data_IF_653206038875
#
_entry.id   IF_653206038875
#
_cell.length_a   1.000
_cell.length_b   1.000
_cell.length_c   1.000
_cell.angle_alpha   90.00
_cell.angle_beta   90.00
_cell.angle_gamma   90.00
#
_symmetry.space_group_name_H-M   'P 1'
#
loop_
_entity.id
_entity.type
_entity.pdbx_description
1 polymer ?
#
# COMPACT_ATOMS: atom_id res chain seq x y z
N UNK A 1 12.02 -6.32 -14.27
CA UNK A 1 12.71 -5.41 -14.39
C UNK A 1 12.52 -5.15 -12.86
N UNK A 2 11.80 -5.18 -11.97
CA UNK A 2 11.85 -4.18 -10.70
C UNK A 2 11.80 -5.48 -9.51
N UNK A 3 11.54 -6.89 -9.94
CA UNK A 3 11.23 -7.57 -9.27
C UNK A 3 12.81 -7.88 -8.06
N UNK A 4 11.97 -7.42 -6.57
CA UNK A 4 13.60 -7.83 -5.24
C UNK A 4 14.07 -6.45 -4.94
N UNK A 5 13.42 -5.24 -6.43
CA UNK A 5 14.27 -3.85 -5.88
C UNK A 5 13.75 -3.14 -4.88
N UNK A 6 15.18 -2.41 -3.87
CA UNK A 6 14.73 -1.59 -2.50
C UNK A 6 14.76 -0.13 -3.06
N UNK A 7 15.31 -0.27 -3.79
CA UNK A 7 15.53 1.40 -3.64
C UNK A 7 15.06 2.54 -5.45
N UNK A 8 13.60 2.10 -5.21
CA UNK A 8 12.56 2.68 -6.17
C UNK A 8 12.54 4.36 -5.72
N UNK A 9 12.60 5.25 -6.69
CA UNK A 9 12.23 6.48 -6.80
C UNK A 9 11.15 6.53 -6.98
N UNK A 10 10.50 8.08 -6.64
CA UNK A 10 9.07 8.20 -7.09
C UNK A 10 8.93 8.48 -8.47
N UNK A 11 10.40 9.30 -9.36
CA UNK A 11 10.02 8.68 -10.17
C UNK A 11 9.89 7.94 -11.49
N UNK A 12 10.44 6.70 -11.01
CA UNK A 12 10.42 5.77 -11.81
C UNK A 12 8.50 4.84 -11.88
N UNK A 13 7.74 6.05 -10.71
CA UNK A 13 6.12 5.49 -11.14
C UNK A 13 5.95 5.82 -12.72
N UNK A 14 6.70 7.10 -12.87
CA UNK A 14 5.90 7.67 -14.46
C UNK A 14 5.99 6.18 -15.84
N UNK A 15 7.08 5.52 -15.27
CA UNK A 15 7.18 4.60 -16.16
C UNK A 15 6.40 3.27 -16.04
N UNK A 16 5.54 3.49 -15.08
CA UNK A 16 4.76 2.27 -14.80
C UNK A 16 3.40 2.28 -15.11
N UNK A 17 2.74 1.62 -15.65
CA UNK A 17 1.04 1.34 -15.93
C UNK A 17 0.96 0.97 -14.84
N UNK A 18 0.38 2.21 -13.70
CA UNK A 18 -0.64 2.20 -12.58
C UNK A 18 -1.69 1.89 -12.52
N UNK A 19 -2.40 0.27 -11.64
CA UNK A 19 -3.69 -0.18 -11.61
C UNK A 19 -4.35 0.65 -10.26
N UNK A 20 -5.17 1.30 -9.84
CA UNK A 20 -5.38 1.95 -8.91
C UNK A 20 -6.84 1.52 -8.48
N UNK A 21 -7.15 1.56 -6.95
CA UNK A 21 -8.54 1.16 -6.71
C UNK A 21 -9.64 2.29 -7.46
N UNK A 22 -10.79 1.58 -7.24
CA UNK A 22 -12.05 2.63 -7.19
C UNK A 22 -12.06 4.09 -6.19
N UNK A 23 -12.77 4.83 -6.49
CA UNK A 23 -13.00 6.14 -6.20
C UNK A 23 -13.85 5.91 -4.81
N UNK A 24 -13.00 6.83 -3.38
CA UNK A 24 -13.57 6.04 -2.29
C UNK A 24 -12.69 5.13 -1.53
N UNK A 25 -11.53 4.73 -1.82
CA UNK A 25 -10.42 3.58 -1.27
C UNK A 25 -9.15 4.49 -0.75
N UNK A 26 -9.39 5.00 0.70
CA UNK A 26 -8.11 5.59 0.89
C UNK A 26 -6.94 5.22 0.46
N UNK A 27 -6.91 4.10 -0.19
CA UNK A 27 -5.41 3.63 -0.40
C UNK A 27 -5.42 4.39 -2.30
N UNK A 28 -6.26 4.12 -2.28
CA UNK A 28 -6.07 4.89 -3.76
C UNK A 28 -5.72 6.47 -3.49
N UNK A 29 -5.98 7.17 -2.42
CA UNK A 29 -5.72 8.84 -2.62
C UNK A 29 -4.43 8.87 -2.41
N UNK A 30 -4.21 7.91 -1.14
CA UNK A 30 -2.20 7.58 -1.05
C UNK A 30 -1.61 7.54 -2.39
N UNK A 31 -2.42 5.99 -3.05
CA UNK A 31 -1.12 6.40 -4.58
C UNK A 31 -1.18 7.45 -5.04
N UNK A 32 -2.93 8.39 -5.55
CA UNK A 32 -2.65 9.52 -6.17
C UNK A 32 -1.75 10.77 -5.02
N UNK A 33 -1.43 10.96 -4.34
CA UNK A 33 -0.71 11.78 -3.71
C UNK A 33 1.15 11.34 -4.15
N UNK A 34 1.47 10.10 -3.85
CA UNK A 34 2.43 9.71 -4.64
C UNK A 34 2.25 9.88 -5.89
N UNK A 35 1.89 10.19 -6.60
CA UNK A 35 2.01 10.39 -7.65
C UNK A 35 1.90 11.67 -7.96
N UNK A 36 1.36 12.61 -7.53
CA UNK A 36 1.16 14.17 -7.27
C UNK A 36 2.70 14.60 -6.94
N UNK A 37 3.06 14.48 -5.86
CA UNK A 37 4.71 14.31 -5.61
C UNK A 37 5.67 14.56 -6.32
N UNK A 38 5.47 12.63 -6.93
CA UNK A 38 6.56 12.37 -8.28
C UNK A 38 6.55 13.37 -9.14
N UNK A 39 5.42 14.30 -9.35
CA UNK A 39 5.05 15.50 -10.12
C UNK A 39 4.06 14.59 -11.77
N UNK A 40 3.72 13.12 -11.45
CA UNK A 40 3.55 12.61 -12.56
C UNK A 40 1.99 12.82 -12.58
N UNK A 41 1.43 13.28 -13.82
CA UNK A 41 -0.36 13.23 -13.75
C UNK A 41 -0.77 12.05 -13.77
N UNK A 42 -1.64 11.58 -13.17
CA UNK A 42 -2.48 10.37 -12.78
C UNK A 42 -3.12 9.90 -14.00
N UNK A 43 -3.53 10.70 -14.53
CA UNK A 43 -4.58 10.65 -15.80
C UNK A 43 -3.92 10.05 -16.76
N UNK A 44 -2.35 10.33 -16.77
CA UNK A 44 -1.68 10.01 -18.14
C UNK A 44 -1.19 8.41 -17.64
N UNK A 45 -0.52 8.76 -16.41
CA UNK A 45 0.01 7.36 -15.48
C UNK A 45 -1.02 5.87 -15.51
N UNK A 46 -2.10 6.47 -15.35
CA UNK A 46 -3.27 5.04 -15.16
C UNK A 46 -4.12 4.85 -16.17
N UNK A 47 -3.98 4.16 -16.52
CA UNK A 47 -4.76 3.52 -17.78
C UNK A 47 -6.07 3.20 -17.63
N UNK A 48 -6.55 3.91 -17.70
CA UNK A 48 -7.94 4.82 -16.84
C UNK A 48 -9.06 3.57 -17.59
N UNK A 49 -8.53 2.53 -18.03
CA UNK A 49 -9.54 1.25 -18.32
C UNK A 49 -9.47 0.66 -17.16
N UNK A 50 -8.80 0.43 -16.21
CA UNK A 50 -8.82 -0.72 -15.07
C UNK A 50 -8.93 -0.18 -13.83
N UNK A 51 -9.70 0.14 -12.95
CA UNK A 51 -10.44 0.08 -11.99
C UNK A 51 -10.94 -1.01 -11.01
N UNK A 52 -10.26 -1.33 -10.10
CA UNK A 52 -11.45 -2.18 -9.21
C UNK A 52 -11.80 -2.20 -7.47
N UNK A 53 -12.88 -2.40 -7.68
CA UNK A 53 -13.14 -2.26 -6.14
C UNK A 53 -12.20 -2.82 -5.21
N UNK A 54 -11.76 -3.88 -5.10
CA UNK A 54 -10.62 -5.00 -3.83
C UNK A 54 -9.03 -4.46 -4.50
N UNK A 55 -8.56 -4.44 -3.55
CA UNK A 55 -7.15 -4.95 -3.49
C UNK A 55 -6.61 -6.28 -3.84
N UNK A 56 -7.74 -7.32 -4.12
CA UNK A 56 -7.57 -8.85 -4.30
C UNK A 56 -7.82 -8.54 -5.85
N UNK A 57 -8.59 -7.97 -6.10
CA UNK A 57 -8.67 -8.03 -7.84
C UNK A 57 -7.49 -7.26 -8.60
N UNK A 58 -7.19 -5.74 -7.61
CA UNK A 58 -6.28 -5.18 -8.68
C UNK A 58 -5.15 -6.62 -8.80
N UNK A 59 -4.71 -7.14 -7.58
CA UNK A 59 -3.67 -8.06 -7.73
C UNK A 59 -3.40 -8.96 -8.92
N UNK A 60 -4.85 -9.63 -9.37
CA UNK A 60 -5.17 -10.66 -10.11
C UNK A 60 -4.98 -10.09 -11.15
N UNK A 61 -5.43 -8.68 -11.56
CA UNK A 61 -4.69 -8.35 -12.87
C UNK A 61 -3.34 -7.77 -13.26
N UNK A 62 -2.66 -7.80 -11.82
CA UNK A 62 -1.26 -7.51 -12.04
C UNK A 62 -0.66 -9.27 -12.36
N UNK A 63 -1.23 -9.50 -11.82
CA UNK A 63 -0.86 -10.93 -12.26
C UNK A 63 -1.03 -11.86 -13.78
N UNK A 64 -2.04 -10.84 -14.26
CA UNK A 64 -2.73 -11.33 -15.66
C UNK A 64 -1.60 -10.40 -16.55
N UNK A 65 -0.45 -9.80 -15.78
CA UNK A 65 0.63 -8.89 -16.58
C UNK A 65 -0.36 -7.51 -16.98
N UNK A 66 -1.44 -7.22 -16.61
CA UNK A 66 -2.05 -5.55 -17.29
C UNK A 66 -1.61 -4.20 -16.43
N UNK A 67 -0.42 -4.52 -15.67
CA UNK A 67 0.33 -3.43 -14.74
C UNK A 67 0.63 -3.93 -13.57
N UNK A 68 1.18 -2.10 -12.63
CA UNK A 68 1.67 -2.49 -11.34
C UNK A 68 0.55 -1.68 -10.75
N UNK A 69 1.13 -2.11 -9.39
CA UNK A 69 -0.13 -1.62 -7.67
C UNK A 69 0.98 -1.36 -6.79
N UNK A 70 0.24 -0.05 -6.12
CA UNK A 70 0.89 -0.02 -4.71
C UNK A 70 -0.26 -0.75 -3.81
N UNK A 71 0.92 -1.04 -3.08
CA UNK A 71 0.17 -2.56 -1.94
C UNK A 71 1.02 -2.04 -0.58
N UNK A 72 0.30 -1.60 0.56
CA UNK A 72 0.44 -1.32 1.79
C UNK A 72 1.68 -2.65 1.86
N UNK A 73 2.76 -2.06 2.73
CA UNK A 73 3.99 -3.48 3.41
C UNK A 73 2.87 -3.74 4.46
N UNK A 74 2.12 -3.64 5.39
CA UNK A 74 1.41 -4.44 5.96
C UNK A 74 0.02 -5.22 5.31
N UNK A 75 0.03 -5.35 3.80
CA UNK A 75 -0.96 -6.27 3.29
C UNK A 75 0.16 -7.26 2.60
N UNK A 76 1.18 -7.10 2.67
CA UNK A 76 1.86 -7.81 1.66
C UNK A 76 2.00 -9.65 1.96
N UNK A 77 2.10 -9.54 3.31
CA UNK A 77 2.02 -11.16 4.01
C UNK A 77 0.71 -11.73 3.48
N UNK A 78 -0.74 -11.15 3.28
CA UNK A 78 -1.66 -11.90 3.00
C UNK A 78 -2.29 -11.44 1.84
N UNK A 79 -1.68 -10.86 0.86
CA UNK A 79 -1.98 -10.34 -0.16
C UNK A 79 -1.40 -11.08 -1.47
N UNK A 80 -0.16 -10.79 -0.65
CA UNK A 80 1.13 -11.10 -1.94
C UNK A 80 1.77 -12.36 -2.05
N UNK A 81 0.53 -13.69 -2.04
CA UNK A 81 1.62 -15.22 -1.68
C UNK A 81 1.74 -16.09 -2.97
N UNK A 82 1.44 -15.11 -3.67
CA UNK A 82 1.50 -15.69 -5.02
C UNK A 82 2.70 -15.65 -6.04
N UNK A 83 3.51 -16.91 -6.16
CA UNK A 83 4.76 -16.86 -6.82
C UNK A 83 4.69 -16.06 -7.69
N UNK A 84 3.74 -15.48 -8.46
CA UNK A 84 3.53 -14.87 -10.10
C UNK A 84 3.52 -13.15 -9.22
N UNK A 85 3.73 -12.75 -8.17
CA UNK A 85 3.72 -11.49 -7.66
C UNK A 85 5.19 -11.15 -7.71
N UNK A 86 5.34 -10.16 -7.68
CA UNK A 86 7.26 -9.50 -7.20
C UNK A 86 7.09 -8.12 -7.07
N UNK A 87 7.61 -8.35 -5.99
CA UNK A 87 7.70 -6.80 -4.69
C UNK A 87 8.90 -5.72 -5.12
N UNK A 88 8.44 -4.93 -5.27
CA UNK A 88 10.00 -3.90 -5.12
C UNK A 88 9.20 -2.79 -3.84
N UNK A 89 10.48 -2.40 -3.63
CA UNK A 89 9.68 -0.88 -2.05
C UNK A 89 10.58 0.22 -3.12
N UNK A 90 10.31 1.04 -2.31
CA UNK A 90 10.95 2.36 -2.87
C UNK A 90 12.31 2.54 -1.75
N UNK A 91 13.13 3.49 -1.80
CA UNK A 91 13.75 3.73 -1.39
C UNK A 91 13.64 4.65 0.18
N UNK A 92 14.47 4.72 1.20
CA UNK A 92 14.29 4.89 2.35
C UNK A 92 13.89 6.17 2.83
N UNK A 93 14.70 7.00 1.66
CA UNK A 93 14.57 8.32 1.75
C UNK A 93 13.44 9.13 1.29
N UNK A 94 12.69 7.91 0.53
CA UNK A 94 11.11 8.54 0.23
C UNK A 94 10.13 8.21 1.23
N UNK A 95 9.70 9.04 1.84
CA UNK A 95 8.22 9.40 2.77
C UNK A 95 6.68 8.42 1.87
N UNK A 96 6.74 7.21 1.68
CA UNK A 96 5.93 7.01 1.21
C UNK A 96 4.84 5.66 2.22
N UNK A 97 4.68 6.94 3.09
CA UNK A 97 4.08 6.25 5.10
C UNK A 97 2.56 6.83 4.62
N UNK A 98 1.79 6.07 5.93
CA UNK A 98 0.69 5.77 6.01
C UNK A 98 0.33 5.95 7.77
N UNK A 99 -0.11 6.66 7.84
CA UNK A 99 -0.55 6.70 9.75
C UNK A 99 -1.79 5.77 9.93
N UNK A 100 -1.73 5.12 10.61
CA UNK A 100 -2.96 4.60 11.16
C UNK A 100 -3.34 4.39 12.35
N UNK A 101 -4.51 5.18 12.95
CA UNK A 101 -4.58 5.62 14.47
C UNK A 101 -6.10 5.20 14.72
N UNK A 102 -6.30 4.87 16.17
CA UNK A 102 -7.56 4.86 17.01
C UNK A 102 -8.07 6.44 17.10
N UNK A 103 -9.14 6.33 16.85
CA UNK A 103 -10.01 7.27 17.43
C UNK A 103 -10.97 7.09 18.28
N UNK A 104 -11.36 8.17 19.15
CA UNK A 104 -12.44 8.15 19.92
C UNK A 104 -13.04 9.53 20.11
N UNK A 105 -14.23 9.36 20.82
CA UNK A 105 -14.70 10.96 21.31
C UNK A 105 -13.77 11.34 22.54
N UNK A 106 -13.23 12.60 22.54
CA UNK A 106 -12.61 12.76 24.03
C UNK A 106 -13.59 13.48 24.78
N UNK A 107 -15.16 13.09 25.04
CA UNK A 107 -15.86 12.98 26.26
C UNK A 107 -16.10 10.98 26.97
N UNK A 108 -15.11 10.52 25.93
CA UNK A 108 -16.00 9.39 26.16
C UNK A 108 -15.51 8.64 27.70
N UNK A 109 -16.53 8.23 28.68
CA UNK A 109 -16.00 7.91 30.02
C UNK A 109 -15.48 6.51 29.89
N UNK A 110 -14.66 5.85 28.50
CA UNK A 110 -14.08 4.79 29.33
C UNK A 110 -12.63 4.75 27.98
N UNK A 111 -11.79 6.01 28.44
CA UNK A 111 -10.94 6.73 27.91
C UNK A 111 -9.70 5.39 27.73
N UNK A 112 -9.56 4.90 29.26
CA UNK A 112 -8.51 4.28 29.68
C UNK A 112 -8.92 2.55 28.88
N UNK A 113 -9.70 2.21 28.37
CA UNK A 113 -9.93 0.80 27.99
C UNK A 113 -10.01 1.31 26.28
N UNK A 114 -10.08 2.54 25.59
CA UNK A 114 -9.50 2.84 24.41
C UNK A 114 -8.36 2.55 24.04
N UNK A 115 -7.19 3.29 25.05
CA UNK A 115 -5.97 3.58 25.11
C UNK A 115 -5.34 1.79 25.59
N UNK A 116 -6.00 1.07 26.10
CA UNK A 116 -5.65 -0.49 26.37
C UNK A 116 -5.74 -1.45 25.09
N UNK A 117 -6.90 -0.78 24.60
CA UNK A 117 -6.89 -1.19 23.27
C UNK A 117 -6.35 -0.71 22.33
N UNK A 118 -6.15 0.06 22.50
CA UNK A 118 -4.95 1.13 20.93
C UNK A 118 -3.79 0.28 21.25
N UNK A 119 -3.00 -0.42 22.37
CA UNK A 119 -1.90 -0.59 22.75
C UNK A 119 -2.10 -2.01 22.10
N UNK A 120 -2.89 -2.85 22.17
CA UNK A 120 -3.64 -3.87 21.81
C UNK A 120 -2.97 -4.51 20.32
N UNK A 121 -3.85 -2.86 19.64
CA UNK A 121 -3.73 -3.37 18.10
C UNK A 121 -2.33 -2.40 17.72
N UNK A 122 -2.02 -1.54 18.13
CA UNK A 122 -0.21 -1.62 17.77
C UNK A 122 0.22 -2.66 17.95
N UNK A 123 0.23 -3.60 19.23
CA UNK A 123 1.23 -5.04 18.78
C UNK A 123 1.05 -5.71 17.79
N UNK A 124 -0.30 -5.90 17.83
CA UNK A 124 -0.62 -6.50 16.71
C UNK A 124 -0.19 -6.27 15.15
N UNK A 125 -0.93 -4.73 15.00
CA UNK A 125 -0.13 -4.42 13.78
C UNK A 125 1.18 -4.54 13.83
N UNK A 126 2.38 -4.21 14.57
CA UNK A 126 3.70 -4.35 14.55
C UNK A 126 4.18 -5.80 13.98
N UNK A 127 3.51 -7.00 14.70
CA UNK A 127 3.72 -7.87 14.40
C UNK A 127 3.11 -8.67 12.96
N UNK A 128 2.33 -7.96 12.57
CA UNK A 128 1.81 -8.04 11.02
C UNK A 128 3.08 -7.09 10.07
N UNK A 129 3.36 -6.58 10.04
CA UNK A 129 4.59 -5.57 9.72
C UNK A 129 5.95 -6.73 9.54
N UNK A 130 6.35 -6.94 10.77
CA UNK A 130 7.61 -7.69 11.00
C UNK A 130 7.14 -9.14 10.27
N UNK A 131 6.02 -9.76 9.53
CA UNK A 131 5.48 -11.12 8.98
C UNK A 131 5.84 -10.49 7.65
N UNK A 132 5.12 -9.60 7.45
CA UNK A 132 5.17 -8.94 6.06
C UNK A 132 6.84 -9.07 5.70
N UNK A 133 7.96 -8.11 6.57
CA UNK A 133 8.82 -7.98 5.69
C UNK A 133 9.46 -9.31 5.98
N UNK A 134 9.29 -10.25 6.77
CA UNK A 134 10.47 -11.89 6.89
C UNK A 134 9.97 -12.48 5.55
N UNK A 135 8.57 -11.89 5.06
CA UNK A 135 8.03 -13.03 3.86
C UNK A 135 8.52 -12.33 2.25
N UNK A 136 9.04 -10.85 2.78
CA UNK A 136 9.57 -10.37 1.20
C UNK A 136 11.11 -10.36 1.17
N UNK A 137 11.87 -10.24 2.32
CA UNK A 137 13.08 -10.44 2.33
C UNK A 137 13.83 -12.01 1.91
N UNK A 138 13.11 -13.17 1.66
CA UNK A 138 13.71 -14.18 0.97
C UNK A 138 13.81 -14.37 -0.23
#
# INVERSE_FOLDING_TARGET
PLAGRTDLTLSQLEDLDLLLLDDGHCLRDQALDLCRRAKINPSEATNAVTRASSLTTILQLVMGGLGTTLVPESALATECTSPSLSVARFSEDISAERQVGLTYRSSASRAEEFLAFGRLVTGAFNTALERSRAACGS
#
